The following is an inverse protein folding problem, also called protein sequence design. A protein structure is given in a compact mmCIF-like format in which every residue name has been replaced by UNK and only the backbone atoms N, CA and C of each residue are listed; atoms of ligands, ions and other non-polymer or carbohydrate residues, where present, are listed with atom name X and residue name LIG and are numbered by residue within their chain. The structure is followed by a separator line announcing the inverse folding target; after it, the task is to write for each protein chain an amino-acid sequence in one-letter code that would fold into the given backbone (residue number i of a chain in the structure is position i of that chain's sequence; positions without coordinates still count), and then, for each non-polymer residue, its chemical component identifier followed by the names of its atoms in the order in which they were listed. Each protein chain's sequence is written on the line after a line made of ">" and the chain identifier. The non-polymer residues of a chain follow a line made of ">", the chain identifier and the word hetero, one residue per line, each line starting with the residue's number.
data_IF_022094051602
#
_entry.id   IF_022094051602
#
_cell.length_a   1.000
_cell.length_b   1.000
_cell.length_c   1.000
_cell.angle_alpha   90.00
_cell.angle_beta   90.00
_cell.angle_gamma   90.00
#
_symmetry.space_group_name_H-M   'P 1'
#
loop_
_entity.id
_entity.type
_entity.pdbx_description
1 polymer ?
#
# COMPACT_ATOMS: atom_id res chain seq x y z
N UNK A 1 15.43 -15.32 -2.14
CA UNK A 1 14.06 -14.69 -3.04
C UNK A 1 12.88 -15.26 -1.65
N UNK A 2 12.02 -13.85 -0.92
CA UNK A 2 10.86 -14.34 -0.21
C UNK A 2 9.59 -14.64 -0.97
N UNK A 3 9.59 -15.89 -0.78
CA UNK A 3 8.30 -16.63 -1.18
C UNK A 3 7.06 -16.54 -0.36
N UNK A 4 5.71 -15.74 -0.63
CA UNK A 4 4.88 -15.73 0.22
C UNK A 4 3.09 -16.97 0.26
N UNK A 5 3.27 -17.72 0.91
CA UNK A 5 2.33 -18.75 0.70
C UNK A 5 1.35 -18.43 2.16
N UNK A 6 -0.26 -18.63 1.47
CA UNK A 6 -1.27 -18.97 1.91
C UNK A 6 -0.86 -20.37 2.91
N UNK A 7 -0.35 -20.53 4.30
CA UNK A 7 -0.19 -21.55 4.92
C UNK A 7 -1.56 -22.20 5.51
N UNK A 8 -1.25 -23.48 5.88
CA UNK A 8 -2.39 -24.59 6.08
C UNK A 8 -3.00 -24.12 7.31
N UNK A 9 -4.88 -23.94 7.46
CA UNK A 9 -5.75 -22.96 8.26
C UNK A 9 -5.89 -21.27 7.72
N UNK A 10 -5.50 -21.21 6.69
CA UNK A 10 -5.65 -19.42 6.16
C UNK A 10 -4.96 -18.19 6.95
N UNK A 11 -3.94 -18.52 7.59
CA UNK A 11 -3.11 -17.61 8.19
C UNK A 11 -1.86 -17.58 7.00
N UNK A 12 -1.64 -15.99 6.81
CA UNK A 12 -0.53 -16.09 5.40
C UNK A 12 1.38 -16.23 6.72
N UNK A 13 1.68 -16.74 5.61
CA UNK A 13 2.77 -17.18 6.31
C UNK A 13 3.93 -16.62 5.21
N UNK A 14 5.44 -16.49 5.41
CA UNK A 14 6.39 -15.65 5.19
C UNK A 14 7.45 -17.09 4.58
N UNK A 15 8.14 -17.71 3.77
CA UNK A 15 9.24 -18.25 3.41
C UNK A 15 10.07 -17.62 2.98
N UNK A 16 11.45 -17.54 3.50
CA UNK A 16 12.87 -17.22 3.44
C UNK A 16 12.96 -18.68 2.48
N UNK A 17 13.49 -18.28 1.02
CA UNK A 17 14.41 -19.63 0.32
C UNK A 17 15.78 -18.89 -0.41
N UNK A 18 16.57 -19.53 0.18
CA UNK A 18 18.00 -18.78 -0.37
C UNK A 18 18.35 -19.32 -1.82
N UNK A 19 18.37 -20.82 -1.57
CA UNK A 19 19.69 -21.84 -3.00
C UNK A 19 18.16 -22.14 -3.68
N UNK A 20 17.08 -23.04 -3.21
CA UNK A 20 16.45 -23.86 -3.92
C UNK A 20 14.85 -23.68 -3.30
N UNK A 21 14.02 -23.42 -4.47
CA UNK A 21 12.36 -23.09 -4.10
C UNK A 21 12.30 -24.60 -3.82
N UNK A 22 12.24 -25.78 -3.65
CA UNK A 22 11.94 -26.93 -2.52
C UNK A 22 12.44 -26.71 -1.40
N UNK A 23 13.17 -25.95 -0.55
CA UNK A 23 13.36 -26.18 0.41
C UNK A 23 13.19 -25.14 1.79
N UNK A 24 12.66 -24.85 2.39
CA UNK A 24 11.86 -23.89 3.19
C UNK A 24 13.29 -23.78 4.32
N UNK A 25 13.90 -22.94 4.37
CA UNK A 25 14.78 -22.57 5.66
C UNK A 25 14.86 -21.75 6.66
N UNK A 26 13.42 -21.00 7.20
CA UNK A 26 12.59 -20.33 7.93
C UNK A 26 11.51 -20.14 7.32
N UNK A 27 10.21 -20.16 8.30
CA UNK A 27 8.82 -19.70 8.30
C UNK A 27 8.41 -18.78 9.15
N UNK A 28 8.35 -17.63 9.02
CA UNK A 28 8.23 -16.50 9.56
C UNK A 28 6.30 -16.41 9.70
N UNK A 29 5.83 -15.59 10.92
CA UNK A 29 4.37 -15.34 10.43
C UNK A 29 3.90 -14.15 9.64
N UNK A 30 3.30 -14.09 8.60
CA UNK A 30 2.90 -13.44 7.64
C UNK A 30 1.92 -12.39 7.66
N UNK A 31 1.61 -12.09 8.72
CA UNK A 31 0.55 -11.17 9.15
C UNK A 31 0.75 -10.03 8.87
N UNK A 32 0.33 -8.80 8.09
CA UNK A 32 0.45 -7.72 7.47
C UNK A 32 1.93 -7.80 6.50
N UNK A 33 2.31 -8.88 6.42
CA UNK A 33 3.34 -9.42 5.35
C UNK A 33 2.86 -9.63 3.99
N UNK A 34 1.68 -10.47 4.05
CA UNK A 34 0.81 -10.89 3.06
C UNK A 34 -0.33 -11.35 3.19
N UNK A 35 -1.07 -10.92 2.65
CA UNK A 35 -2.57 -10.94 2.61
C UNK A 35 -3.47 -12.32 2.94
N UNK A 36 -4.92 -12.12 3.03
CA UNK A 36 -5.54 -13.47 3.62
C UNK A 36 -5.86 -13.84 2.42
N UNK A 37 -6.93 -12.97 1.25
CA UNK A 37 -7.11 -13.12 -0.01
C UNK A 37 -5.64 -13.20 -1.04
N UNK A 38 -5.92 -14.26 -1.93
CA UNK A 38 -5.43 -13.61 -2.94
C UNK A 38 -5.66 -12.90 -3.92
N UNK A 39 -6.93 -11.90 -4.07
CA UNK A 39 -7.72 -10.98 -4.69
C UNK A 39 -7.21 -9.79 -4.21
N UNK A 40 -6.82 -10.12 -2.91
CA UNK A 40 -6.43 -8.58 -2.14
C UNK A 40 -5.36 -7.51 -2.77
N UNK A 41 -5.54 -6.62 -2.89
CA UNK A 41 -4.93 -5.85 -3.71
C UNK A 41 -3.75 -5.03 -2.42
N UNK A 42 -2.34 -5.52 -2.69
CA UNK A 42 -1.53 -5.18 -1.58
C UNK A 42 -0.46 -5.12 -2.19
N UNK A 43 0.56 -4.61 -1.46
CA UNK A 43 2.18 -4.18 -2.30
C UNK A 43 2.90 -3.99 -1.06
N UNK A 44 4.38 -4.90 -0.97
CA UNK A 44 5.20 -4.81 -0.63
C UNK A 44 6.87 -4.68 -0.93
N UNK A 45 7.87 -4.07 0.10
CA UNK A 45 9.17 -3.65 -0.46
C UNK A 45 9.73 -3.93 0.58
N UNK A 46 11.01 -4.68 0.24
CA UNK A 46 12.09 -4.97 1.40
C UNK A 46 13.45 -3.52 0.87
N UNK A 47 13.46 -2.72 1.87
CA UNK A 47 14.49 -1.77 1.11
C UNK A 47 16.08 -2.49 1.55
N UNK A 48 17.04 -1.56 0.80
CA UNK A 48 18.23 -1.46 1.20
C UNK A 48 18.85 -1.92 2.37
N UNK A 49 18.00 -1.12 3.67
CA UNK A 49 18.13 -1.19 4.78
C UNK A 49 17.89 -2.11 5.99
N UNK A 50 17.08 -3.36 4.48
CA UNK A 50 16.40 -4.68 5.50
C UNK A 50 15.59 -4.46 6.15
N UNK A 51 15.13 -2.98 6.19
CA UNK A 51 13.42 -2.53 6.61
C UNK A 51 12.40 -2.95 5.61
N UNK A 52 11.00 -3.69 6.31
CA UNK A 52 9.99 -4.35 5.61
C UNK A 52 8.56 -3.68 5.74
N UNK A 53 8.86 -3.18 4.59
CA UNK A 53 7.59 -2.09 4.06
C UNK A 53 6.12 -2.62 3.36
N UNK A 54 5.20 -2.45 3.94
CA UNK A 54 3.72 -3.40 3.20
C UNK A 54 2.48 -2.59 3.69
N UNK A 55 1.85 -2.04 2.36
CA UNK A 55 0.71 -1.97 2.10
C UNK A 55 -0.51 -2.93 2.02
N UNK A 56 -1.24 -3.73 3.16
CA UNK A 56 -1.91 -4.60 3.26
C UNK A 56 -3.01 -4.57 4.30
N UNK A 57 -4.29 -5.45 4.10
CA UNK A 57 -5.28 -5.47 5.34
C UNK A 57 -4.31 -6.27 6.35
N UNK A 58 -4.04 -6.12 7.70
CA UNK A 58 -3.61 -6.67 9.09
C UNK A 58 -4.71 -8.46 9.65
N UNK A 59 -5.66 -7.77 9.47
CA UNK A 59 -6.78 -8.82 9.87
C UNK A 59 -7.37 -9.52 8.81
N UNK A 60 -7.87 -10.65 8.85
CA UNK A 60 -8.20 -11.90 8.13
C UNK A 60 -9.51 -11.50 7.30
N UNK A 61 -10.68 -10.34 7.65
CA UNK A 61 -11.89 -9.64 7.26
C UNK A 61 -11.68 -8.61 5.96
N UNK A 62 -10.19 -8.09 5.89
CA UNK A 62 -9.73 -6.91 5.32
C UNK A 62 -10.49 -5.56 5.91
N UNK A 63 -11.16 -5.71 7.03
CA UNK A 63 -11.27 -4.54 7.38
C UNK A 63 -10.39 -2.95 8.16
N UNK A 64 -9.19 -3.81 8.56
CA UNK A 64 -8.21 -2.88 8.65
C UNK A 64 -7.08 -2.55 7.89
N UNK A 65 -7.21 -2.23 7.32
CA UNK A 65 -6.20 -1.61 6.21
C UNK A 65 -4.95 -0.69 6.29
N UNK A 66 -3.61 -1.39 6.27
CA UNK A 66 -2.42 -0.27 6.52
C UNK A 66 -1.34 -0.41 6.03
N UNK A 67 -0.83 0.91 6.07
CA UNK A 67 0.51 0.96 5.66
C UNK A 67 1.44 0.56 6.86
N UNK A 68 2.33 -0.10 6.77
CA UNK A 68 3.46 -0.53 7.70
C UNK A 68 4.77 -0.68 7.48
N UNK A 69 5.39 -1.01 8.47
CA UNK A 69 7.00 -0.89 8.62
C UNK A 69 7.24 -1.95 9.50
N UNK A 70 8.04 -3.10 9.88
CA UNK A 70 8.74 -3.97 10.49
C UNK A 70 10.24 -3.62 10.81
N UNK A 71 10.58 -3.32 11.57
CA UNK A 71 11.90 -2.39 11.77
C UNK A 71 12.63 -3.21 13.16
N UNK A 72 13.53 -3.94 13.16
CA UNK A 72 14.32 -4.43 14.37
C UNK A 72 13.20 -4.79 15.76
N UNK A 73 11.98 -5.55 15.35
CA UNK A 73 11.17 -6.20 16.10
C UNK A 73 9.87 -5.19 16.65
N UNK A 74 10.27 -3.82 16.20
CA UNK A 74 8.84 -2.82 16.18
C UNK A 74 8.24 -2.72 14.92
N UNK A 75 6.78 -2.61 15.09
CA UNK A 75 5.78 -1.83 14.24
C UNK A 75 5.52 -0.82 13.95
N UNK A 76 5.66 0.25 13.12
CA UNK A 76 4.76 1.56 12.63
C UNK A 76 3.94 1.57 11.76
N UNK A 77 2.88 1.75 12.08
CA UNK A 77 1.66 1.28 11.11
C UNK A 77 0.81 2.97 10.92
N UNK A 78 -0.27 3.52 9.66
CA UNK A 78 -0.74 3.85 9.78
C UNK A 78 -2.52 3.67 11.08
N UNK A 79 -2.91 5.03 11.24
CA UNK A 79 -4.08 4.80 12.64
C UNK A 79 -5.18 3.95 12.15
N UNK A 80 -5.06 2.82 12.75
CA UNK A 80 -6.45 1.96 13.29
C UNK A 80 -7.45 2.98 12.86
N UNK A 81 -8.32 2.72 12.28
CA UNK A 81 -9.40 3.01 11.87
C UNK A 81 -9.69 4.93 11.46
N UNK A 82 -8.80 5.19 10.99
CA UNK A 82 -8.73 6.81 10.79
C UNK A 82 -8.51 6.86 9.26
N UNK A 83 -10.20 7.33 8.62
CA UNK A 83 -10.90 7.12 7.35
C UNK A 83 -9.83 8.70 6.54
N UNK A 84 -9.34 9.69 7.53
CA UNK A 84 -8.64 10.48 7.26
C UNK A 84 -7.22 10.20 6.70
N UNK A 85 -6.27 9.10 7.36
CA UNK A 85 -5.50 8.71 7.07
C UNK A 85 -5.72 7.14 5.17
N UNK A 86 -6.76 6.29 5.53
CA UNK A 86 -6.83 4.92 4.45
C UNK A 86 -8.14 5.07 4.76
N UNK A 87 -8.58 5.07 3.30
CA UNK A 87 -10.27 4.67 3.47
C UNK A 87 -10.61 3.61 2.15
N UNK A 88 -10.58 2.35 2.83
CA UNK A 88 -10.83 1.14 2.11
C UNK A 88 -9.44 0.93 0.72
N UNK A 89 -8.52 1.57 0.97
CA UNK A 89 -7.26 1.73 0.18
C UNK A 89 -7.27 -0.17 -0.67
N UNK A 90 -7.01 0.18 -2.43
CA UNK A 90 -6.37 -1.21 -2.86
C UNK A 90 -5.11 -0.40 -3.27
N UNK A 91 -4.47 -1.26 -3.12
CA UNK A 91 -2.65 -0.96 -3.33
C UNK A 91 -2.63 -1.60 -4.44
N UNK A 92 -1.45 -0.27 -5.44
CA UNK A 92 -1.26 -1.00 -6.65
C UNK A 92 0.63 -0.99 -6.44
N UNK A 93 1.05 -0.39 -5.62
CA UNK A 93 2.61 -0.52 -5.53
C UNK A 93 3.49 0.39 -4.73
N UNK A 94 4.88 -0.11 -4.16
CA UNK A 94 5.30 0.42 -3.79
C UNK A 94 6.83 0.57 -4.21
N UNK A 95 7.33 1.97 -3.84
CA UNK A 95 8.84 2.17 -4.16
C UNK A 95 9.71 2.85 -3.35
N UNK A 96 10.91 2.98 -3.11
CA UNK A 96 11.70 3.54 -2.71
C UNK A 96 12.96 4.51 -3.40
N UNK A 97 12.98 5.16 -2.52
CA UNK A 97 13.88 6.82 -3.01
C UNK A 97 14.81 6.43 -1.74
N UNK A 98 15.74 7.57 -1.80
CA UNK A 98 16.72 7.55 -0.96
C UNK A 98 16.47 8.05 0.20
N UNK A 99 15.86 8.83 0.63
CA UNK A 99 15.23 9.26 2.25
C UNK A 99 13.57 8.54 2.04
N UNK A 100 12.77 8.60 1.71
CA UNK A 100 11.45 7.70 1.55
C UNK A 100 10.96 6.98 1.06
N UNK A 101 9.65 6.30 1.37
CA UNK A 101 9.13 5.14 0.59
C UNK A 101 7.88 5.68 0.24
N UNK A 102 7.27 5.51 -0.49
CA UNK A 102 6.06 5.52 -1.59
C UNK A 102 5.21 4.42 -1.71
N UNK A 103 4.06 4.74 -1.68
CA UNK A 103 3.10 3.99 -1.84
C UNK A 103 1.86 4.34 -2.79
N UNK A 104 1.18 3.87 -3.68
CA UNK A 104 0.32 4.26 -4.79
C UNK A 104 -0.79 2.97 -4.58
N UNK A 105 -2.17 4.02 -4.44
CA UNK A 105 -3.13 2.94 -4.05
C UNK A 105 -4.49 4.19 -4.47
N UNK A 106 -5.59 3.35 -4.49
CA UNK A 106 -6.99 4.26 -4.56
C UNK A 106 -7.77 3.67 -3.24
N UNK A 107 -8.64 4.90 -3.48
CA UNK A 107 -9.39 4.96 -1.89
C UNK A 107 -10.65 5.59 -2.00
N UNK A 108 -11.42 4.96 -1.17
CA UNK A 108 -12.62 5.95 -1.26
C UNK A 108 -12.65 6.98 -0.59
N UNK A 109 -13.31 8.15 -1.33
CA UNK A 109 -13.34 9.47 -1.07
C UNK A 109 -14.23 10.06 0.10
N UNK A 110 -13.28 10.45 1.32
CA UNK A 110 -14.36 10.88 2.82
C UNK A 110 -15.44 11.80 2.62
N UNK A 111 -15.34 12.16 1.68
CA UNK A 111 -16.14 13.66 1.37
C UNK A 111 -17.64 13.52 0.10
N UNK A 112 -17.41 12.60 0.00
CA UNK A 112 -18.39 12.29 -1.09
C UNK A 112 -19.53 11.40 -1.00
N UNK A 113 -19.76 10.98 0.48
CA UNK A 113 -20.71 10.09 0.80
C UNK A 113 -22.17 10.33 0.49
N UNK A 114 -22.37 11.62 0.35
CA UNK A 114 -23.89 11.76 0.02
C UNK A 114 -24.24 12.12 -1.82
N UNK A 115 -22.92 11.68 -2.63
CA UNK A 115 -23.42 11.30 -3.80
C UNK A 115 -22.77 10.39 -4.74
N UNK A 116 -22.80 9.71 -3.51
CA UNK A 116 -22.22 7.54 -4.58
C UNK A 116 -20.69 7.97 -4.04
N UNK A 117 -20.48 6.81 -4.28
CA UNK A 117 -18.97 5.95 -3.76
C UNK A 117 -18.52 6.50 -4.93
N UNK A 118 -16.92 7.22 -4.35
CA UNK A 118 -15.78 8.44 -5.53
C UNK A 118 -14.80 7.91 -5.23
N UNK A 119 -14.51 7.01 -6.14
CA UNK A 119 -12.60 6.86 -5.71
C UNK A 119 -11.29 7.64 -6.45
N UNK A 120 -10.47 7.82 -5.30
CA UNK A 120 -9.51 8.82 -5.83
C UNK A 120 -8.13 7.95 -5.64
N UNK A 121 -7.38 8.44 -6.95
CA UNK A 121 -5.95 7.43 -6.75
C UNK A 121 -4.52 8.65 -5.90
N UNK A 122 -3.89 7.83 -4.94
CA UNK A 122 -3.31 8.55 -4.52
C UNK A 122 -1.63 8.18 -4.26
N UNK A 123 -0.66 8.97 -4.18
CA UNK A 123 0.34 8.59 -3.36
C UNK A 123 0.83 9.02 -2.36
N UNK A 124 1.07 7.78 -1.23
CA UNK A 124 1.85 8.44 -0.25
C UNK A 124 3.20 8.33 0.11
N UNK A 125 3.87 8.89 1.14
CA UNK A 125 5.14 8.83 1.49
C UNK A 125 5.23 8.59 3.39
N UNK A 126 6.30 8.13 3.23
CA UNK A 126 6.89 7.98 4.70
C UNK A 126 8.57 8.20 4.89
N UNK A 127 8.88 8.63 5.79
CA UNK A 127 10.47 8.93 5.70
C UNK A 127 10.65 7.71 6.41
N UNK A 128 12.05 6.36 5.64
CA UNK A 128 12.72 5.61 6.20
C UNK A 128 12.88 5.95 7.67
N UNK A 129 13.51 6.71 8.23
CA UNK A 129 14.41 6.80 9.31
C UNK A 129 12.83 7.10 10.67
N UNK A 130 11.30 7.30 10.22
CA UNK A 130 10.55 7.44 11.27
C UNK A 130 10.08 6.46 11.97
N UNK A 131 10.22 6.86 13.02
CA UNK A 131 10.40 5.98 14.59
C UNK A 131 8.99 6.11 15.32
N UNK A 132 8.33 6.39 14.97
CA UNK A 132 6.92 6.92 15.62
C UNK A 132 7.01 8.24 16.18
N UNK A 133 5.94 8.23 17.16
CA UNK A 133 5.79 9.47 17.87
C UNK A 133 6.16 9.18 19.30
N UNK A 134 6.49 10.14 20.54
CA UNK A 134 7.19 9.84 21.68
C UNK A 134 5.96 9.68 22.58
N UNK A 135 4.85 10.15 22.56
CA UNK A 135 4.27 10.10 23.83
C UNK A 135 2.78 9.80 22.83
N UNK A 136 2.03 10.55 21.85
CA UNK A 136 0.92 9.92 20.65
C UNK A 136 1.64 9.73 19.70
N UNK A 137 1.05 8.77 19.04
CA UNK A 137 1.24 7.76 17.84
C UNK A 137 2.68 7.35 18.05
N UNK A 138 2.52 7.08 18.63
CA UNK A 138 4.28 5.52 19.17
C UNK A 138 4.31 4.86 18.05
N UNK A 139 2.92 4.01 17.92
CA UNK A 139 3.39 3.08 16.72
C UNK A 139 2.23 3.51 15.84
N UNK A 140 2.60 4.47 15.46
CA UNK A 140 1.84 5.04 14.30
C UNK A 140 3.20 6.13 13.47
N UNK A 141 2.79 6.42 11.81
CA UNK A 141 3.66 7.17 11.14
C UNK A 141 4.01 8.66 11.84
N UNK A 142 4.60 9.14 12.01
CA UNK A 142 4.52 10.99 11.77
C UNK A 142 4.89 11.75 10.81
N UNK A 143 5.49 10.88 9.55
CA UNK A 143 5.65 11.76 8.15
C UNK A 143 4.57 11.35 7.10
N UNK A 144 3.74 10.62 7.85
CA UNK A 144 2.61 10.00 6.37
C UNK A 144 2.17 11.30 5.93
N UNK A 145 2.21 11.46 4.55
CA UNK A 145 1.70 12.43 3.99
C UNK A 145 1.24 11.53 2.47
N UNK A 146 -0.36 12.09 2.51
CA UNK A 146 -0.46 10.95 0.78
C UNK A 146 -0.90 12.79 -0.29
N UNK A 147 -1.30 12.35 -1.27
CA UNK A 147 -1.45 13.56 -2.41
C UNK A 147 -2.45 13.09 -3.31
N UNK A 148 -3.37 13.72 -4.01
CA UNK A 148 -4.10 13.25 -5.13
C UNK A 148 -3.54 13.39 -6.05
N UNK A 149 -3.25 11.81 -7.25
CA UNK A 149 -3.18 12.07 -8.37
C UNK A 149 -3.92 12.13 -9.39
N UNK A 150 -3.20 13.17 -10.36
CA UNK A 150 -4.47 14.02 -10.80
C UNK A 150 -3.82 13.35 -12.57
N UNK A 151 -4.70 12.20 -13.17
CA UNK A 151 -4.58 11.94 -14.46
C UNK A 151 -6.10 12.54 -15.30
N UNK A 152 -5.58 13.55 -16.34
CA UNK A 152 -6.73 13.85 -16.86
C UNK A 152 -6.47 14.60 -18.51
N UNK A 153 -7.26 14.47 -19.03
CA UNK A 153 -7.25 15.04 -20.45
C UNK A 153 -8.08 16.35 -20.34
N UNK A 154 -7.28 17.13 -20.70
CA UNK A 154 -7.19 18.77 -20.27
C UNK A 154 -8.43 19.34 -21.11
N UNK A 155 -9.45 20.09 -20.89
CA UNK A 155 -10.65 20.79 -21.43
C UNK A 155 -11.18 21.58 -20.69
N UNK A 156 -12.09 22.37 -21.75
CA UNK A 156 -13.07 23.21 -20.44
C UNK A 156 -13.93 22.56 -19.43
N UNK A 157 -14.09 21.35 -19.80
CA UNK A 157 -14.32 20.02 -18.93
C UNK A 157 -13.37 18.93 -18.37
N UNK A 158 -12.27 19.48 -17.75
CA UNK A 158 -11.66 18.13 -17.77
C UNK A 158 -11.83 16.68 -17.43
N UNK A 159 -11.36 15.68 -18.85
CA UNK A 159 -11.94 14.97 -18.04
C UNK A 159 -10.77 13.24 -17.24
N UNK A 160 -11.13 13.05 -16.40
CA UNK A 160 -10.52 12.20 -15.02
C UNK A 160 -10.57 10.76 -15.46
N UNK A 161 -8.92 10.41 -15.19
CA UNK A 161 -9.20 8.89 -15.16
C UNK A 161 -8.75 8.74 -13.16
N UNK A 162 -9.80 8.78 -12.60
CA UNK A 162 -9.18 8.32 -11.31
C UNK A 162 -9.04 7.48 -10.18
N UNK A 163 -8.81 5.93 -11.00
CA UNK A 163 -8.73 4.91 -10.91
C UNK A 163 -7.08 4.24 -11.41
N UNK A 164 -5.79 4.29 -10.55
CA UNK A 164 -4.54 3.69 -10.86
C UNK A 164 -4.82 1.65 -10.61
N UNK A 165 -5.00 1.55 -11.80
CA UNK A 165 -4.13 0.11 -12.11
C UNK A 165 -2.60 -0.44 -11.91
N UNK A 166 -2.32 0.55 -12.25
CA UNK A 166 -0.78 -0.31 -12.66
C UNK A 166 -0.15 0.92 -12.54
N UNK A 167 1.84 0.54 -11.86
CA UNK A 167 2.73 1.53 -11.74
C UNK A 167 4.04 0.57 -12.31
N UNK A 168 4.67 1.35 -12.33
CA UNK A 168 6.49 1.05 -12.68
C UNK A 168 7.29 2.48 -12.01
N UNK A 169 8.54 2.30 -11.31
CA UNK A 169 9.03 3.15 -10.89
C UNK A 169 10.36 3.20 -11.54
N UNK A 170 10.64 4.40 -12.55
CA UNK A 170 12.18 4.27 -13.17
C UNK A 170 13.12 5.61 -12.30
N UNK A 171 14.10 4.64 -11.69
CA UNK A 171 14.82 4.96 -10.81
C UNK A 171 15.88 6.30 -11.54
N UNK A 172 16.11 5.47 -13.15
CA UNK A 172 17.49 6.64 -13.76
C UNK A 172 16.73 8.13 -14.07
N UNK A 173 15.32 7.71 -14.10
CA UNK A 173 14.02 9.30 -14.41
C UNK A 173 13.68 9.87 -13.21
N UNK A 174 13.97 9.27 -11.92
CA UNK A 174 13.00 9.22 -11.23
C UNK A 174 11.76 10.18 -11.36
N UNK A 175 11.27 9.11 -11.94
CA UNK A 175 9.85 9.11 -12.63
C UNK A 175 8.78 7.51 -12.29
N UNK A 176 7.62 7.98 -12.16
CA UNK A 176 6.68 7.06 -11.86
C UNK A 176 5.83 7.30 -13.32
N UNK A 177 5.62 5.94 -13.68
CA UNK A 177 4.58 5.51 -14.72
C UNK A 177 3.36 4.75 -13.79
N UNK A 178 2.04 5.52 -14.39
CA UNK A 178 1.11 4.96 -13.80
C UNK A 178 -0.10 4.75 -14.73
N UNK A 179 -0.85 3.77 -15.08
CA UNK A 179 -2.31 3.44 -15.87
C UNK A 179 -3.43 3.54 -14.99
N UNK A 180 -4.25 4.71 -15.51
CA UNK A 180 -5.86 4.74 -14.54
C UNK A 180 -6.79 3.93 -15.29
N UNK A 181 -8.03 4.20 -15.32
CA UNK A 181 -8.74 3.79 -15.70
C UNK A 181 -10.25 4.75 -14.96
N UNK A 182 -11.22 4.87 -15.90
CA UNK A 182 -12.70 5.77 -15.50
C UNK A 182 -13.40 4.81 -14.50
N UNK A 183 -14.24 5.12 -13.63
CA UNK A 183 -15.01 4.37 -12.26
C UNK A 183 -15.85 3.64 -13.45
N UNK A 184 -16.15 2.55 -12.54
CA UNK A 184 -16.82 1.60 -13.14
C UNK A 184 -18.21 1.92 -13.53
N UNK A 185 -18.68 3.13 -12.62
CA UNK A 185 -19.94 3.35 -12.58
C UNK A 185 -20.53 4.59 -13.87
N UNK A 186 -19.30 4.57 -14.64
CA UNK A 186 -19.33 5.46 -16.24
C UNK A 186 -20.02 4.50 -16.97
N UNK A 187 -21.46 5.38 -17.56
CA UNK A 187 -22.28 4.38 -18.79
C UNK A 187 -21.22 5.10 -19.85
N UNK A 188 -20.52 3.92 -20.62
CA UNK A 188 -20.22 3.66 -21.95
C UNK A 188 -21.84 4.53 -22.93
N UNK A 189 -21.39 5.61 -23.43
CA UNK A 189 -22.70 5.90 -24.10
C UNK A 189 -21.29 5.77 -25.58
#
# INVERSE_FOLDING_TARGET
>A
QVNFDSGFEGSPMCCHNIENVNSVTESLKGVAKCPYSPQANVTALMTSNGQYYAGSPMDFCGADPTISCSLSGMTIRTKQFGSKWLNEPQFVGSFETSTFVYFLFRESAVKYINCGKIIYSHIARVCKNDRGGHLMLKDNWTTFLKAHLNCSIPGEFPFYFDEIQGMSYVESENMVYATFTTPSNFITF
#
